data_IF_771097971016
#
_entry.id   IF_771097971016
#
_cell.length_a   1.000
_cell.length_b   1.000
_cell.length_c   1.000
_cell.angle_alpha   90.00
_cell.angle_beta   90.00
_cell.angle_gamma   90.00
#
_symmetry.space_group_name_H-M   'P 1'
#
loop_
_entity.id
_entity.type
_entity.pdbx_description
1 polymer ?
#
# COMPACT_ATOMS: atom_id res chain seq x y z
N UNK A 1 40.34 8.76 -49.82
CA UNK A 1 39.01 7.93 -50.24
C UNK A 1 38.42 7.49 -48.46
N UNK A 2 39.48 6.18 -48.00
CA UNK A 2 39.40 5.74 -46.44
C UNK A 2 38.97 6.55 -45.46
N UNK A 3 39.60 8.06 -45.41
CA UNK A 3 39.28 8.94 -44.30
C UNK A 3 37.51 9.57 -44.54
N UNK A 4 37.00 9.87 -45.44
CA UNK A 4 35.50 9.85 -45.50
C UNK A 4 34.48 8.95 -45.36
N UNK A 5 35.02 7.46 -45.50
CA UNK A 5 34.45 6.44 -44.98
C UNK A 5 34.32 6.69 -43.57
N UNK A 6 35.35 6.60 -43.16
CA UNK A 6 35.45 6.53 -41.47
C UNK A 6 34.82 7.38 -40.60
N UNK A 7 35.14 8.67 -41.32
CA UNK A 7 34.33 9.70 -40.54
C UNK A 7 32.75 9.75 -40.90
N UNK A 8 32.39 9.08 -42.01
CA UNK A 8 30.97 8.93 -42.17
C UNK A 8 30.68 7.63 -41.56
N UNK A 9 31.05 6.74 -40.86
CA UNK A 9 30.53 5.47 -40.18
C UNK A 9 30.68 5.76 -38.66
N UNK A 10 31.86 6.67 -38.02
CA UNK A 10 31.64 7.15 -36.52
C UNK A 10 30.50 8.57 -36.63
N UNK A 11 30.28 8.94 -37.82
CA UNK A 11 28.72 9.93 -37.35
C UNK A 11 27.49 9.09 -37.59
N UNK A 12 27.77 8.36 -38.39
CA UNK A 12 26.55 7.14 -38.02
C UNK A 12 26.08 6.39 -36.95
N UNK A 13 27.40 6.05 -36.42
CA UNK A 13 27.13 5.55 -35.40
C UNK A 13 27.20 6.16 -33.52
N UNK A 14 27.37 7.52 -33.72
CA UNK A 14 27.23 8.50 -32.93
C UNK A 14 25.58 9.15 -33.09
N UNK A 15 24.84 8.50 -34.37
CA UNK A 15 23.65 9.22 -34.24
C UNK A 15 22.75 7.60 -34.08
N UNK A 16 23.21 7.02 -34.54
CA UNK A 16 22.81 5.66 -33.86
C UNK A 16 22.50 5.46 -32.23
N UNK A 17 23.80 5.49 -31.36
CA UNK A 17 24.03 5.63 -30.18
C UNK A 17 23.30 6.79 -29.22
N UNK A 18 23.07 7.91 -30.20
CA UNK A 18 21.79 8.87 -29.88
C UNK A 18 20.54 8.23 -29.36
N UNK A 19 19.71 7.53 -30.10
CA UNK A 19 18.40 7.39 -30.06
C UNK A 19 17.94 6.02 -30.29
N UNK A 20 18.78 5.48 -30.36
CA UNK A 20 19.13 3.93 -30.00
C UNK A 20 19.61 3.18 -28.40
N UNK A 21 19.13 2.14 -28.01
CA UNK A 21 20.02 1.51 -26.87
C UNK A 21 20.99 0.34 -27.34
N UNK A 22 22.16 0.26 -27.19
CA UNK A 22 23.47 -0.37 -27.26
C UNK A 22 23.35 -1.61 -27.11
N UNK A 23 22.13 -1.71 -26.05
CA UNK A 23 22.05 -3.97 -25.47
C UNK A 23 20.96 -3.99 -26.58
N UNK A 24 19.80 -3.41 -27.02
CA UNK A 24 18.68 -3.94 -27.40
C UNK A 24 18.38 -3.90 -28.26
N UNK A 25 18.93 -2.15 -29.51
CA UNK A 25 19.05 -1.87 -30.86
C UNK A 25 17.52 -1.50 -30.79
N UNK A 26 16.80 -0.78 -29.53
CA UNK A 26 15.56 -0.48 -29.46
C UNK A 26 15.34 1.35 -29.27
N UNK A 27 14.47 1.86 -29.49
CA UNK A 27 14.42 3.18 -29.19
C UNK A 27 15.45 3.15 -27.57
N UNK A 28 15.97 4.21 -27.40
CA UNK A 28 16.16 4.60 -26.02
C UNK A 28 15.36 5.70 -25.30
N UNK A 29 15.35 5.19 -23.72
CA UNK A 29 14.39 6.83 -23.67
C UNK A 29 14.29 7.90 -24.22
N UNK A 30 15.17 8.35 -24.44
CA UNK A 30 15.40 10.02 -25.21
C UNK A 30 14.51 9.69 -26.29
N UNK A 31 14.99 9.11 -27.46
CA UNK A 31 14.28 9.04 -28.78
C UNK A 31 12.94 8.81 -28.70
N UNK A 32 12.58 7.59 -27.26
CA UNK A 32 11.04 7.47 -27.39
C UNK A 32 10.21 8.71 -27.05
N UNK A 33 10.77 9.31 -26.04
CA UNK A 33 10.23 10.45 -25.09
C UNK A 33 9.94 11.35 -26.37
N UNK A 34 11.18 11.88 -27.31
CA UNK A 34 11.02 12.76 -28.16
C UNK A 34 9.66 11.82 -29.46
N UNK A 35 9.82 11.08 -30.07
CA UNK A 35 8.32 10.44 -30.92
C UNK A 35 7.36 10.30 -30.54
N UNK A 36 7.11 9.50 -29.03
CA UNK A 36 5.90 9.93 -28.64
C UNK A 36 5.13 11.83 -27.83
N UNK A 37 6.23 12.01 -27.75
CA UNK A 37 5.60 13.59 -27.50
C UNK A 37 5.08 14.11 -29.02
N UNK A 38 6.11 14.17 -29.91
CA UNK A 38 5.74 14.93 -31.17
C UNK A 38 4.94 13.66 -32.07
N UNK A 39 4.09 12.59 -31.83
CA UNK A 39 3.19 12.14 -32.16
C UNK A 39 1.72 12.33 -31.41
N UNK A 40 1.79 12.89 -30.04
CA UNK A 40 0.73 13.68 -29.40
C UNK A 40 0.57 15.13 -30.20
N UNK A 41 1.69 15.49 -30.47
CA UNK A 41 1.71 17.13 -30.73
C UNK A 41 1.28 17.68 -31.99
N UNK A 42 1.79 16.39 -33.01
CA UNK A 42 2.17 16.70 -34.71
C UNK A 42 0.87 16.03 -35.52
N UNK A 43 0.31 14.86 -34.51
CA UNK A 43 -0.50 13.65 -35.17
C UNK A 43 -1.90 13.17 -34.81
N UNK A 44 -2.06 14.09 -33.87
CA UNK A 44 -3.17 13.38 -32.83
C UNK A 44 -4.82 12.50 -33.64
N UNK A 45 -4.28 12.97 -35.13
CA UNK A 45 -5.38 12.05 -36.10
C UNK A 45 -5.37 10.72 -35.75
N UNK A 46 -3.78 10.02 -36.08
CA UNK A 46 -3.13 8.45 -35.64
C UNK A 46 -3.16 8.42 -34.50
N UNK A 47 -3.89 8.75 -33.36
CA UNK A 47 -3.99 8.43 -32.03
C UNK A 47 -5.46 8.07 -31.80
N UNK A 48 -6.27 7.95 -32.82
CA UNK A 48 -7.84 7.05 -32.90
C UNK A 48 -8.18 6.09 -31.41
N UNK A 49 -7.45 5.31 -31.39
CA UNK A 49 -7.01 4.19 -30.69
C UNK A 49 -6.11 4.12 -30.52
N UNK A 50 -5.11 4.04 -29.21
CA UNK A 50 -3.89 3.73 -28.76
C UNK A 50 -4.03 3.49 -27.32
N UNK A 51 -2.65 2.49 -27.26
CA UNK A 51 -2.51 2.03 -25.48
C UNK A 51 -0.96 2.77 -25.25
N UNK A 52 -0.34 2.91 -24.56
CA UNK A 52 0.75 3.21 -23.95
C UNK A 52 0.65 1.38 -23.22
N UNK A 53 1.71 1.34 -23.33
CA UNK A 53 2.35 -0.17 -22.58
C UNK A 53 3.78 -0.24 -22.04
N UNK A 54 3.70 -0.30 -20.63
CA UNK A 54 4.89 -0.50 -19.44
C UNK A 54 5.13 -1.76 -19.45
N UNK A 55 6.28 -2.18 -19.62
CA UNK A 55 6.58 -3.71 -19.73
C UNK A 55 7.91 -3.65 -18.88
N UNK A 56 8.42 -4.57 -17.85
CA UNK A 56 9.22 -5.43 -17.16
C UNK A 56 9.51 -6.35 -16.79
N UNK A 57 10.58 -6.94 -17.36
CA UNK A 57 11.19 -8.40 -17.63
C UNK A 57 11.15 -8.76 -15.86
N UNK A 58 10.20 -9.86 -15.74
CA UNK A 58 10.35 -10.74 -14.58
C UNK A 58 11.93 -11.30 -14.13
N UNK A 59 12.29 -11.33 -12.82
CA UNK A 59 13.54 -12.22 -12.80
C UNK A 59 14.54 -12.05 -12.94
N UNK A 60 14.85 -10.87 -13.28
CA UNK A 60 16.20 -10.28 -13.94
C UNK A 60 17.45 -10.27 -12.65
N UNK A 61 16.51 -9.58 -11.65
CA UNK A 61 17.61 -9.57 -10.62
C UNK A 61 17.73 -11.06 -10.33
N UNK A 62 16.91 -12.02 -10.04
CA UNK A 62 17.38 -13.17 -9.83
C UNK A 62 18.33 -13.86 -10.61
N UNK A 63 18.34 -13.52 -11.88
CA UNK A 63 19.36 -13.65 -12.88
C UNK A 63 21.19 -13.17 -12.86
N UNK A 64 20.55 -12.25 -12.56
CA UNK A 64 21.97 -11.36 -12.09
C UNK A 64 22.66 -11.64 -10.43
N UNK A 65 21.96 -12.13 -9.77
CA UNK A 65 22.44 -12.71 -8.13
C UNK A 65 23.03 -13.92 -8.35
N UNK A 66 22.10 -14.62 -9.43
CA UNK A 66 22.70 -16.43 -9.14
C UNK A 66 23.27 -16.45 -10.88
N UNK A 67 23.73 -15.63 -11.73
CA UNK A 67 24.48 -15.98 -13.15
C UNK A 67 25.06 -15.28 -13.16
N UNK A 68 24.89 -13.77 -12.94
CA UNK A 68 25.82 -12.59 -13.10
C UNK A 68 25.57 -11.94 -14.20
N UNK A 69 25.69 -10.72 -14.14
CA UNK A 69 25.37 -9.37 -14.52
C UNK A 69 25.19 -9.77 -16.09
N UNK A 70 25.96 -10.73 -16.99
CA UNK A 70 26.51 -11.22 -18.37
C UNK A 70 25.23 -11.89 -19.29
N UNK A 71 24.54 -12.73 -17.94
CA UNK A 71 23.38 -13.18 -17.98
C UNK A 71 22.25 -12.70 -18.33
N UNK A 72 22.26 -11.16 -17.37
CA UNK A 72 21.41 -10.64 -16.96
C UNK A 72 20.96 -9.62 -18.80
N UNK A 73 22.45 -9.25 -19.03
CA UNK A 73 22.37 -8.58 -20.65
C UNK A 73 22.00 -9.51 -21.81
N UNK A 74 22.20 -10.61 -21.24
CA UNK A 74 21.86 -11.72 -22.56
C UNK A 74 20.28 -11.88 -22.31
N UNK A 75 19.89 -11.99 -20.91
CA UNK A 75 18.04 -11.61 -20.92
C UNK A 75 17.44 -10.56 -21.55
N UNK A 76 17.90 -9.62 -21.11
CA UNK A 76 17.66 -8.19 -21.64
C UNK A 76 17.80 -8.14 -23.53
N UNK A 77 18.74 -8.70 -24.03
CA UNK A 77 19.04 -8.75 -25.13
C UNK A 77 17.83 -9.43 -25.88
N UNK A 78 18.18 -10.86 -25.43
CA UNK A 78 16.94 -11.72 -26.14
C UNK A 78 15.30 -11.07 -26.16
N UNK A 79 15.06 -10.45 -24.96
CA UNK A 79 13.84 -9.61 -25.13
C UNK A 79 13.88 -8.43 -26.02
N UNK A 80 15.09 -8.01 -26.07
CA UNK A 80 14.99 -6.38 -27.16
C UNK A 80 15.20 -7.24 -28.67
N UNK A 81 15.72 -8.09 -29.01
CA UNK A 81 15.05 -8.74 -30.40
C UNK A 81 14.15 -9.96 -30.44
N UNK A 82 13.39 -10.08 -29.40
CA UNK A 82 11.77 -10.29 -29.38
C UNK A 82 10.81 -9.61 -29.86
N UNK A 83 10.84 -8.26 -29.04
CA UNK A 83 10.24 -6.93 -29.60
C UNK A 83 10.57 -6.62 -30.92
N UNK A 84 11.68 -6.87 -31.32
CA UNK A 84 12.60 -5.92 -32.53
C UNK A 84 11.60 -6.75 -33.68
N UNK A 85 11.55 -8.12 -33.66
CA UNK A 85 10.82 -9.09 -34.22
C UNK A 85 9.56 -9.00 -34.55
N UNK A 86 9.00 -9.28 -33.09
CA UNK A 86 6.92 -9.08 -32.96
C UNK A 86 6.52 -8.19 -32.79
N UNK A 87 7.09 -6.85 -32.62
CA UNK A 87 6.15 -5.85 -32.79
C UNK A 87 5.77 -5.21 -33.66
N UNK A 88 4.96 -4.64 -33.79
CA UNK A 88 4.49 -4.63 -35.39
C UNK A 88 5.05 -3.17 -35.55
N UNK A 89 5.25 -2.87 -37.38
CA UNK A 89 6.27 -1.84 -37.67
C UNK A 89 5.11 -1.01 -37.57
N UNK A 90 5.68 1.07 -37.12
CA UNK A 90 4.80 1.71 -36.84
C UNK A 90 4.60 1.80 -35.30
N UNK A 91 4.84 0.66 -34.95
CA UNK A 91 4.97 1.21 -33.13
C UNK A 91 6.24 1.81 -32.50
N UNK A 92 6.11 2.47 -31.50
CA UNK A 92 6.74 2.80 -30.69
C UNK A 92 7.21 2.13 -30.43
N UNK A 93 8.88 0.94 -29.91
CA UNK A 93 8.68 0.19 -29.07
C UNK A 93 10.68 0.66 -28.33
N UNK A 94 10.45 0.90 -27.03
CA UNK A 94 11.60 1.45 -26.49
C UNK A 94 12.33 0.49 -25.29
N UNK A 95 13.64 0.39 -24.64
CA UNK A 95 14.51 0.26 -23.58
C UNK A 95 14.36 1.00 -22.78
N UNK A 96 13.81 1.71 -21.75
CA UNK A 96 14.13 2.68 -20.89
C UNK A 96 15.08 2.79 -20.00
N UNK A 97 15.33 1.64 -19.49
CA UNK A 97 16.47 1.46 -18.20
C UNK A 97 16.28 -0.27 -17.78
N UNK A 98 17.56 -0.29 -17.59
CA UNK A 98 17.62 -1.71 -16.65
C UNK A 98 16.31 -2.80 -17.79
N UNK A 99 15.58 -3.22 -16.67
CA UNK A 99 14.70 -4.39 -17.13
C UNK A 99 13.26 -3.11 -17.96
N UNK A 100 13.28 -2.25 -18.31
CA UNK A 100 12.15 -1.73 -18.15
C UNK A 100 12.14 -1.50 -19.90
N UNK A 101 10.66 -2.01 -20.21
CA UNK A 101 10.22 -1.38 -21.72
C UNK A 101 9.39 -0.56 -22.15
N UNK A 102 8.80 0.44 -22.85
CA UNK A 102 7.79 0.87 -23.11
C UNK A 102 7.12 0.54 -24.37
N UNK A 103 6.08 0.87 -24.93
CA UNK A 103 5.67 0.54 -26.43
C UNK A 103 4.63 1.56 -26.38
N UNK A 104 4.06 2.28 -27.29
CA UNK A 104 2.91 2.77 -27.69
C UNK A 104 2.18 2.65 -29.15
N UNK A 105 1.11 1.79 -28.90
CA UNK A 105 0.32 1.33 -30.18
C UNK A 105 -0.09 2.39 -30.63
N UNK A 106 -0.21 2.95 -32.20
CA UNK A 106 -0.98 3.78 -32.69
C UNK A 106 -2.19 3.22 -33.81
N UNK A 107 -2.73 4.16 -34.49
CA UNK A 107 -2.92 3.48 -35.90
C UNK A 107 -4.14 2.57 -35.92
N UNK A 108 -4.75 1.97 -34.96
CA UNK A 108 -5.83 0.79 -35.26
C UNK A 108 -6.77 1.24 -34.65
N UNK A 109 -7.92 0.63 -35.99
CA UNK A 109 -9.28 1.08 -35.89
C UNK A 109 -10.41 0.84 -34.46
N UNK A 110 -9.07 -0.23 -33.71
CA UNK A 110 -9.81 -0.88 -32.12
C UNK A 110 -9.01 -1.05 -31.33
N UNK A 111 -9.41 -1.48 -29.58
CA UNK A 111 -8.55 -1.84 -28.94
C UNK A 111 -8.62 -3.48 -29.06
N UNK A 112 -9.60 -4.33 -29.40
CA UNK A 112 -9.24 -5.54 -29.56
C UNK A 112 -7.85 -6.00 -30.69
N UNK A 113 -7.72 -5.12 -31.42
CA UNK A 113 -6.77 -5.35 -32.52
C UNK A 113 -5.25 -5.43 -31.62
N UNK A 114 -5.33 -3.95 -31.13
CA UNK A 114 -3.77 -4.00 -29.78
C UNK A 114 -4.15 -5.27 -29.28
N UNK A 115 -5.15 -5.33 -28.72
CA UNK A 115 -4.65 -6.87 -27.43
C UNK A 115 -4.58 -7.57 -27.79
N UNK A 116 -5.22 -8.19 -29.07
CA UNK A 116 -4.29 -9.31 -29.74
C UNK A 116 -3.07 -9.26 -30.59
N UNK A 117 -2.59 -8.34 -30.92
CA UNK A 117 -1.12 -8.19 -30.93
C UNK A 117 0.05 -7.82 -29.65
N UNK A 118 -0.61 -7.29 -28.65
CA UNK A 118 -0.04 -7.45 -27.48
C UNK A 118 0.24 -8.70 -26.77
N UNK A 119 -1.37 -9.86 -26.78
CA UNK A 119 -1.02 -11.06 -26.74
C UNK A 119 0.12 -12.18 -27.62
N UNK A 120 -0.10 -11.76 -28.42
CA UNK A 120 1.13 -12.19 -29.36
C UNK A 120 2.51 -12.02 -29.42
N UNK A 121 2.61 -10.79 -29.00
CA UNK A 121 3.90 -10.16 -28.65
C UNK A 121 4.95 -11.15 -27.49
N UNK A 122 3.57 -10.51 -26.13
CA UNK A 122 3.72 -11.60 -25.29
C UNK A 122 4.15 -13.21 -24.85
N UNK A 123 3.17 -13.70 -26.17
CA UNK A 123 3.82 -15.38 -26.33
C UNK A 123 4.72 -15.46 -27.10
N UNK A 124 5.31 -14.59 -27.56
CA UNK A 124 6.22 -14.78 -28.29
C UNK A 124 7.68 -14.45 -27.45
N UNK A 125 7.14 -13.49 -26.90
CA UNK A 125 8.56 -13.38 -25.68
C UNK A 125 8.35 -14.77 -24.70
N UNK A 126 7.83 -14.76 -23.95
CA UNK A 126 7.54 -16.08 -23.40
C UNK A 126 8.51 -17.76 -23.97
N UNK A 127 8.28 -17.36 -25.30
CA UNK A 127 8.72 -19.15 -25.92
C UNK A 127 10.25 -18.70 -25.76
N UNK A 128 10.99 -17.45 -25.60
CA UNK A 128 12.24 -17.13 -25.67
C UNK A 128 13.50 -17.64 -24.09
N UNK A 129 14.36 -17.61 -24.94
CA UNK A 129 15.25 -18.33 -23.69
C UNK A 129 16.42 -17.95 -23.56
N UNK A 130 16.98 -18.19 -22.55
CA UNK A 130 18.61 -18.09 -22.24
C UNK A 130 19.30 -19.34 -21.93
N UNK A 131 20.17 -20.17 -22.18
CA UNK A 131 20.84 -21.12 -22.42
C UNK A 131 21.86 -20.80 -20.72
N UNK A 132 21.73 -21.37 -19.61
CA UNK A 132 22.54 -21.63 -18.67
C UNK A 132 23.52 -21.82 -18.73
N UNK A 133 24.65 -21.89 -17.79
CA UNK A 133 26.32 -22.58 -17.87
C UNK A 133 25.52 -24.27 -17.53
N UNK A 134 24.50 -24.38 -16.97
CA UNK A 134 24.36 -26.24 -16.91
C UNK A 134 23.60 -26.60 -17.95
N UNK A 135 23.37 -25.72 -19.03
CA UNK A 135 22.46 -26.24 -20.31
C UNK A 135 21.13 -26.25 -19.79
N UNK A 136 20.02 -26.04 -19.15
CA UNK A 136 19.11 -25.78 -18.95
C UNK A 136 18.91 -24.56 -19.13
N UNK A 137 17.67 -24.13 -19.46
CA UNK A 137 16.83 -23.35 -20.29
C UNK A 137 16.13 -22.38 -19.60
N UNK A 138 16.58 -21.17 -19.37
CA UNK A 138 15.93 -20.40 -18.30
C UNK A 138 14.81 -18.77 -19.54
N UNK A 139 13.44 -19.59 -19.10
CA UNK A 139 12.66 -18.68 -20.12
C UNK A 139 12.55 -17.37 -20.15
N UNK A 140 12.06 -16.67 -21.07
CA UNK A 140 11.77 -14.68 -20.56
C UNK A 140 10.48 -15.50 -19.76
N UNK A 141 10.14 -14.16 -19.21
CA UNK A 141 8.98 -13.64 -18.44
C UNK A 141 8.64 -12.18 -18.63
N UNK A 142 7.81 -11.47 -18.53
CA UNK A 142 7.28 -10.26 -19.01
C UNK A 142 6.33 -9.73 -18.46
N UNK A 143 6.10 -8.65 -17.43
CA UNK A 143 4.79 -8.24 -16.49
C UNK A 143 4.84 -7.04 -17.38
N UNK A 144 3.33 -6.17 -17.59
CA UNK A 144 2.68 -5.23 -17.90
C UNK A 144 1.62 -4.34 -17.71
N UNK A 145 1.57 -2.92 -17.69
CA UNK A 145 0.49 -2.82 -17.60
C UNK A 145 -0.05 -1.65 -18.72
N UNK A 146 -1.35 -1.69 -18.89
CA UNK A 146 -1.67 -0.79 -20.38
C UNK A 146 -2.73 0.18 -19.86
N UNK A 147 -2.59 1.59 -20.70
CA UNK A 147 -3.28 2.58 -20.53
C UNK A 147 -3.74 3.14 -22.17
N UNK A 148 -5.09 3.43 -21.94
CA UNK A 148 -6.01 3.42 -23.27
C UNK A 148 -6.25 5.06 -23.25
N UNK A 149 -5.54 5.25 -24.71
CA UNK A 149 -5.91 6.09 -25.23
C UNK A 149 -7.17 6.31 -26.06
N UNK A 150 -8.33 7.46 -25.78
CA UNK A 150 -8.33 8.69 -25.23
C UNK A 150 -9.09 8.39 -23.63
N UNK A 151 -9.53 7.33 -23.51
CA UNK A 151 -10.82 6.10 -22.92
C UNK A 151 -9.84 7.04 -21.01
N UNK A 152 -8.69 6.31 -20.95
CA UNK A 152 -7.89 6.25 -19.59
C UNK A 152 -7.13 7.52 -19.65
N UNK A 153 -7.01 8.67 -20.49
CA UNK A 153 -6.79 9.42 -20.72
C UNK A 153 -6.25 9.96 -22.19
N UNK A 154 -6.11 11.73 -22.32
CA UNK A 154 -5.43 12.05 -23.51
C UNK A 154 -4.18 12.87 -23.31
N UNK A 155 -3.41 12.57 -21.97
CA UNK A 155 -2.23 13.29 -21.67
C UNK A 155 -1.29 12.34 -21.51
N UNK A 156 -0.08 12.07 -22.42
CA UNK A 156 1.04 11.19 -22.10
C UNK A 156 1.53 10.98 -20.83
N UNK A 157 1.34 12.22 -20.35
CA UNK A 157 2.20 12.12 -18.76
C UNK A 157 1.38 11.03 -18.39
N UNK A 158 -0.44 11.24 -18.05
CA UNK A 158 -0.94 10.47 -17.21
C UNK A 158 -1.31 8.78 -17.79
N UNK A 159 -1.17 8.74 -19.09
CA UNK A 159 -1.04 7.39 -20.32
C UNK A 159 0.10 6.75 -19.47
N UNK A 160 1.24 7.08 -19.15
CA UNK A 160 2.87 6.94 -18.82
C UNK A 160 2.47 6.29 -17.02
N UNK A 161 2.09 7.05 -16.54
CA UNK A 161 1.46 7.08 -14.95
C UNK A 161 0.44 5.84 -15.00
N UNK A 162 -0.61 5.82 -15.52
CA UNK A 162 -1.78 4.54 -15.47
C UNK A 162 -1.21 3.75 -15.61
N UNK A 163 -0.34 3.20 -16.76
CA UNK A 163 0.54 2.07 -17.49
C UNK A 163 1.56 1.48 -16.21
N UNK A 164 2.05 2.37 -15.69
CA UNK A 164 2.72 2.06 -14.49
C UNK A 164 2.09 1.39 -13.41
N UNK A 165 1.17 2.52 -13.27
CA UNK A 165 0.23 1.47 -11.40
C UNK A 165 -0.26 0.04 -12.46
N UNK A 166 -0.63 0.06 -13.45
CA UNK A 166 -1.43 -1.21 -13.72
C UNK A 166 -0.31 -2.37 -13.83
N UNK A 167 1.11 -1.98 -14.06
CA UNK A 167 2.14 -3.03 -14.30
C UNK A 167 2.22 -3.13 -12.67
N UNK A 168 2.48 -2.15 -12.10
CA UNK A 168 2.93 -2.34 -10.72
C UNK A 168 1.56 -3.34 -10.16
N UNK A 169 0.56 -3.62 -10.11
CA UNK A 169 -0.75 -4.41 -9.81
C UNK A 169 -0.21 -5.55 -10.12
N UNK A 170 0.38 -5.79 -11.38
CA UNK A 170 0.21 -7.21 -11.82
C UNK A 170 1.61 -7.55 -10.95
N UNK A 171 2.96 -7.21 -10.54
CA UNK A 171 3.99 -7.35 -10.00
C UNK A 171 3.88 -7.61 -9.14
N UNK A 172 2.59 -7.02 -8.12
CA UNK A 172 1.98 -7.75 -7.00
C UNK A 172 1.56 -9.09 -6.63
N UNK A 173 0.09 -9.63 -8.07
CA UNK A 173 -0.67 -10.26 -8.32
C UNK A 173 -0.54 -11.66 -8.51
N UNK A 174 1.01 -11.65 -9.00
CA UNK A 174 1.70 -13.11 -9.73
C UNK A 174 2.77 -12.87 -10.80
N UNK A 175 3.13 -11.63 -10.94
CA UNK A 175 3.69 -11.63 -12.50
C UNK A 175 3.15 -12.17 -13.57
N UNK A 176 4.15 -12.12 -14.95
CA UNK A 176 3.74 -12.95 -16.08
C UNK A 176 2.61 -12.42 -16.81
N UNK A 177 1.93 -11.38 -16.57
CA UNK A 177 0.76 -11.27 -17.11
C UNK A 177 0.68 -10.09 -17.63
N UNK A 178 -0.24 -8.91 -18.38
CA UNK A 178 -0.97 -7.88 -18.61
C UNK A 178 -2.42 -7.10 -18.16
N UNK A 179 -1.90 -5.81 -18.00
CA UNK A 179 -3.32 -5.53 -16.86
C UNK A 179 -3.58 -4.61 -17.67
N UNK A 180 -5.16 -4.42 -17.84
CA UNK A 180 -5.24 -2.66 -18.42
C UNK A 180 -5.50 -1.93 -16.85
N UNK A 181 -5.52 -0.65 -16.78
CA UNK A 181 -5.48 0.27 -16.47
C UNK A 181 -7.01 0.04 -15.73
N UNK A 182 -7.36 0.53 -14.59
CA UNK A 182 -8.74 0.59 -13.77
C UNK A 182 -8.42 1.55 -13.04
N UNK A 183 -9.62 2.87 -13.28
CA UNK A 183 -9.77 3.61 -12.58
C UNK A 183 -10.10 3.83 -11.07
N UNK A 184 -10.94 2.69 -10.97
CA UNK A 184 -11.61 2.48 -9.83
C UNK A 184 -10.51 1.76 -8.39
N UNK A 185 -9.66 1.01 -9.30
CA UNK A 185 -8.51 0.24 -8.22
C UNK A 185 -7.96 1.40 -7.75
N UNK A 186 -7.30 2.36 -8.96
CA UNK A 186 -6.22 2.98 -9.04
C UNK A 186 -6.91 4.27 -7.70
N UNK A 187 -8.03 4.76 -7.97
CA UNK A 187 -8.67 5.39 -7.21
C UNK A 187 -8.70 5.23 -5.51
N UNK A 188 -8.93 3.55 -5.13
CA UNK A 188 -9.05 2.92 -4.30
C UNK A 188 -7.45 2.58 -3.43
N UNK A 189 -6.19 2.82 -4.58
CA UNK A 189 -5.58 2.69 -3.59
C UNK A 189 -4.60 3.93 -3.50
N UNK A 190 -5.08 5.28 -4.44
CA UNK A 190 -4.93 6.35 -3.99
C UNK A 190 -5.54 6.92 -2.82
N UNK A 191 -6.96 6.54 -2.68
CA UNK A 191 -7.32 7.07 -0.69
C UNK A 191 -6.62 6.17 -0.09
N UNK A 192 -6.24 4.46 -0.03
CA UNK A 192 -5.60 3.93 0.93
C UNK A 192 -4.85 4.38 1.21
N UNK A 193 -3.22 4.77 0.04
CA UNK A 193 -2.19 5.39 0.77
C UNK A 193 -2.33 6.70 1.19
N UNK A 194 -3.54 7.65 0.71
CA UNK A 194 -3.24 8.74 1.63
C UNK A 194 -4.33 8.94 3.29
N UNK A 195 -5.16 7.21 3.45
CA UNK A 195 -5.68 7.09 4.78
C UNK A 195 -4.47 6.97 5.66
N UNK A 196 -3.81 6.12 4.88
CA UNK A 196 -2.29 5.49 5.80
C UNK A 196 -1.54 6.83 5.99
N UNK A 197 -1.40 7.34 5.23
CA UNK A 197 -0.37 8.73 5.38
C UNK A 197 -1.56 9.23 7.01
N UNK A 198 -2.11 10.01 6.72
CA UNK A 198 -3.12 10.51 7.52
C UNK A 198 -3.46 9.91 9.17
N UNK A 199 -3.42 8.61 8.88
CA UNK A 199 -3.31 7.63 10.56
C UNK A 199 -1.97 7.73 10.67
N UNK A 200 -0.57 7.60 9.99
CA UNK A 200 0.71 8.19 10.33
C UNK A 200 0.48 9.62 11.17
N UNK A 201 0.62 10.06 10.28
CA UNK A 201 0.35 11.91 11.25
C UNK A 201 -0.50 11.94 12.47
N UNK A 202 -1.50 11.18 12.55
CA UNK A 202 -2.62 11.38 13.49
C UNK A 202 -1.77 10.47 14.54
N UNK A 203 -0.92 9.51 14.79
CA UNK A 203 -0.30 8.81 15.62
C UNK A 203 0.65 9.74 16.33
N UNK A 204 1.47 10.16 15.25
CA UNK A 204 2.78 10.74 15.38
C UNK A 204 2.37 12.07 16.29
N UNK A 205 2.14 12.63 15.93
CA UNK A 205 0.85 14.31 16.65
C UNK A 205 -0.15 14.11 18.01
N UNK A 206 -0.54 12.30 18.37
CA UNK A 206 -1.42 12.28 19.34
C UNK A 206 -2.44 12.88 18.91
N UNK A 207 -3.17 13.01 17.88
CA UNK A 207 -4.27 13.99 17.26
C UNK A 207 -5.35 13.09 17.72
N UNK A 208 -5.64 12.60 18.69
CA UNK A 208 -6.86 11.34 19.02
C UNK A 208 -7.54 12.45 20.21
N UNK A 209 -9.10 12.04 19.93
CA UNK A 209 -10.07 12.80 20.54
C UNK A 209 -11.18 11.75 20.71
N UNK A 210 -11.79 11.66 22.15
CA UNK A 210 -12.39 11.30 22.74
C UNK A 210 -14.08 11.48 23.21
N UNK A 211 -14.59 11.09 22.84
CA UNK A 211 -15.98 11.48 23.67
C UNK A 211 -16.55 10.69 24.56
N UNK A 212 -17.15 11.23 25.82
CA UNK A 212 -17.59 10.76 27.20
C UNK A 212 -19.18 10.56 27.04
N UNK A 213 -19.23 9.33 26.94
CA UNK A 213 -20.78 9.14 26.75
C UNK A 213 -21.38 8.54 28.17
N UNK A 214 -22.25 9.30 29.07
CA UNK A 214 -22.39 8.68 30.04
C UNK A 214 -23.23 7.26 30.42
N UNK A 215 -22.87 6.82 31.39
CA UNK A 215 -23.54 5.31 31.66
C UNK A 215 -24.74 5.72 33.26
N UNK A 216 -25.46 5.45 32.98
CA UNK A 216 -26.56 5.90 34.11
C UNK A 216 -26.94 4.83 34.61
N UNK A 217 -27.39 4.66 36.03
CA UNK A 217 -27.44 3.67 37.29
C UNK A 217 -29.31 3.37 36.84
N UNK A 218 -29.74 2.04 36.05
CA UNK A 218 -31.22 1.87 36.03
C UNK A 218 -32.01 2.15 37.39
N UNK A 219 -31.35 1.95 38.53
CA UNK A 219 -32.18 2.11 39.80
C UNK A 219 -32.46 3.40 40.17
N UNK A 220 -30.82 4.53 40.14
CA UNK A 220 -31.16 5.59 40.46
C UNK A 220 -31.71 6.89 39.67
N UNK A 221 -31.17 6.39 38.31
CA UNK A 221 -31.04 7.82 37.06
C UNK A 221 -29.76 8.22 37.09
N UNK A 222 -28.71 8.13 38.05
CA UNK A 222 -27.85 8.88 38.15
C UNK A 222 -26.59 8.14 36.98
N UNK A 223 -26.05 9.27 36.97
CA UNK A 223 -24.17 8.72 36.09
C UNK A 223 -23.21 8.65 36.65
N UNK A 224 -22.85 7.37 36.70
CA UNK A 224 -22.28 6.21 37.61
C UNK A 224 -20.50 6.24 36.90
N UNK A 225 -20.76 6.29 35.30
CA UNK A 225 -19.71 6.19 34.56
C UNK A 225 -19.79 6.84 33.50
N UNK A 226 -18.61 7.14 32.92
CA UNK A 226 -18.34 7.63 31.69
C UNK A 226 -17.54 6.62 30.69
N UNK A 227 -17.86 6.49 29.39
CA UNK A 227 -17.41 5.23 28.46
C UNK A 227 -16.22 6.74 27.21
N UNK A 228 -15.43 6.38 27.73
CA UNK A 228 -14.52 7.04 26.53
C UNK A 228 -14.36 6.29 25.66
N UNK A 229 -14.64 7.42 24.21
CA UNK A 229 -15.37 6.46 22.93
C UNK A 229 -13.76 7.73 21.87
N UNK A 230 -13.30 7.05 21.25
CA UNK A 230 -12.60 7.48 20.02
C UNK A 230 -13.56 8.07 19.32
N UNK A 231 -12.90 9.03 18.95
CA UNK A 231 -13.48 9.72 17.43
C UNK A 231 -12.38 10.39 16.71
N UNK A 232 -12.68 10.21 15.30
CA UNK A 232 -11.97 10.49 14.09
C UNK A 232 -12.45 11.37 13.33
N UNK A 233 -11.88 12.74 13.29
CA UNK A 233 -12.20 13.94 12.64
C UNK A 233 -11.55 13.98 11.06
N UNK A 234 -10.99 12.88 10.91
CA UNK A 234 -10.25 13.14 9.20
C UNK A 234 -11.20 12.09 8.07
N UNK A 235 -11.03 13.29 6.94
CA UNK A 235 -12.18 13.07 6.30
C UNK A 235 -12.36 11.79 5.75
N UNK A 236 -10.86 10.82 5.77
CA UNK A 236 -10.76 9.21 4.99
C UNK A 236 -10.47 8.20 6.57
N UNK A 237 -10.27 9.14 7.28
CA UNK A 237 -10.65 8.05 8.82
C UNK A 237 -11.85 8.12 9.11
N UNK A 238 -12.79 7.52 9.18
CA UNK A 238 -14.28 7.28 9.74
C UNK A 238 -14.75 7.10 10.89
N UNK A 239 -13.49 5.96 11.18
CA UNK A 239 -14.05 5.07 11.66
C UNK A 239 -13.08 4.72 13.17
N UNK A 240 -13.14 3.83 14.23
CA UNK A 240 -12.18 3.60 15.26
C UNK A 240 -11.98 2.47 14.48
N UNK A 241 -12.18 1.56 13.80
CA UNK A 241 -11.88 0.48 13.31
C UNK A 241 -11.00 0.55 12.11
N UNK A 242 -11.37 1.27 11.63
CA UNK A 242 -10.26 2.41 10.03
C UNK A 242 -8.72 2.44 10.94
N UNK A 243 -8.61 2.79 12.28
CA UNK A 243 -7.45 3.31 12.90
C UNK A 243 -6.91 2.24 13.45
N UNK A 244 -7.63 1.33 14.10
CA UNK A 244 -7.31 -0.09 14.63
C UNK A 244 -6.64 -1.09 13.22
N UNK A 245 -7.40 -1.23 12.52
CA UNK A 245 -6.95 -1.99 11.21
C UNK A 245 -5.54 -1.57 10.92
N UNK A 246 -5.31 -0.16 10.74
CA UNK A 246 -3.95 0.53 9.97
C UNK A 246 -3.01 0.47 11.28
N UNK A 247 -2.82 0.44 12.74
CA UNK A 247 -2.40 0.47 13.54
C UNK A 247 -1.73 -0.89 13.29
N UNK A 248 -2.72 -2.08 13.04
CA UNK A 248 -2.39 -3.53 13.28
C UNK A 248 -1.22 -4.00 11.70
N UNK A 249 -1.42 -2.66 10.61
CA UNK A 249 -0.94 -2.58 9.60
C UNK A 249 0.67 -2.64 9.76
N UNK A 250 0.42 -1.18 10.55
CA UNK A 250 1.96 -0.27 10.37
C UNK A 250 2.37 -0.92 11.89
N UNK A 251 2.23 -1.74 12.19
CA UNK A 251 2.33 -2.62 13.38
C UNK A 251 2.94 -0.94 14.89
N UNK A 252 1.98 -0.31 14.96
CA UNK A 252 2.04 0.67 15.75
C UNK A 252 0.67 0.46 17.00
N UNK A 253 0.34 -0.59 17.37
CA UNK A 253 -0.65 -1.03 17.99
C UNK A 253 -0.08 -0.22 19.51
N UNK A 254 0.66 -0.57 19.96
CA UNK A 254 1.23 -0.36 21.39
C UNK A 254 1.35 1.13 21.53
N UNK A 255 1.71 2.32 20.62
CA UNK A 255 1.82 3.87 20.25
C UNK A 255 0.05 4.56 20.49
N UNK A 256 -0.91 2.97 19.45
CA UNK A 256 -2.06 3.72 19.63
C UNK A 256 -2.97 3.49 20.94
N UNK A 257 -2.46 2.63 21.44
CA UNK A 257 -2.96 2.02 23.16
C UNK A 257 -2.40 2.98 24.19
N UNK A 258 -1.39 3.34 23.84
CA UNK A 258 -0.43 4.51 25.11
C UNK A 258 -1.57 6.08 24.67
N UNK A 259 -1.79 6.14 23.37
CA UNK A 259 -2.49 7.23 23.11
C UNK A 259 -3.51 7.72 23.82
N UNK A 260 -4.60 6.34 23.80
CA UNK A 260 -5.94 5.33 24.02
C UNK A 260 -5.97 6.40 25.55
N UNK A 261 -5.10 5.95 26.10
CA UNK A 261 -5.17 5.70 28.05
C UNK A 261 -4.44 7.30 28.23
N UNK A 262 -3.41 8.10 27.58
CA UNK A 262 -3.18 9.35 28.16
C UNK A 262 -4.28 10.18 27.95
N UNK A 263 -4.48 10.15 26.52
CA UNK A 263 -5.86 11.04 25.63
C UNK A 263 -7.35 10.98 26.94
N UNK A 264 -7.78 9.45 26.97
CA UNK A 264 -8.80 9.40 27.36
C UNK A 264 -8.54 10.20 29.12
N UNK A 265 -7.77 9.72 29.84
CA UNK A 265 -7.38 10.45 31.07
C UNK A 265 -7.55 11.89 31.05
N UNK A 266 -6.83 12.01 30.07
CA UNK A 266 -6.95 14.05 29.55
C UNK A 266 -7.59 14.74 30.03
N UNK A 267 -8.73 14.32 28.57
CA UNK A 267 -10.13 14.39 28.82
C UNK A 267 -11.27 14.37 29.66
N UNK A 268 -11.03 13.33 30.52
CA UNK A 268 -12.08 13.23 31.98
C UNK A 268 -11.28 13.93 32.52
N UNK A 269 -9.81 14.46 33.15
CA UNK A 269 -9.53 15.60 33.81
C UNK A 269 -10.03 16.88 33.47
N UNK A 270 -10.40 17.31 32.32
CA UNK A 270 -10.85 18.68 31.57
C UNK A 270 -11.45 18.87 32.02
N UNK A 271 -13.19 17.68 31.83
CA UNK A 271 -14.56 17.57 32.39
C UNK A 271 -14.80 17.80 33.59
N UNK A 272 -13.82 17.25 34.82
CA UNK A 272 -13.62 17.46 35.88
C UNK A 272 -13.09 18.59 36.32
N UNK A 273 -12.77 19.43 35.52
CA UNK A 273 -12.07 20.72 36.14
C UNK A 273 -12.90 21.60 35.62
N UNK A 274 -13.54 21.61 34.98
CA UNK A 274 -14.35 22.37 34.23
C UNK A 274 -15.95 22.07 34.74
N UNK A 275 -16.24 20.59 36.02
CA UNK A 275 -17.65 21.27 36.33
C UNK A 275 -18.71 20.31 36.20
N UNK A 276 -18.13 19.67 34.89
CA UNK A 276 -19.13 19.00 33.49
C UNK A 276 -19.55 17.55 34.74
N UNK A 277 -18.92 16.91 34.75
CA UNK A 277 -18.63 15.61 35.57
C UNK A 277 -18.43 15.84 37.14
N UNK A 278 -18.67 15.03 38.42
CA UNK A 278 -18.86 15.27 39.76
C UNK A 278 -17.21 15.02 39.94
N UNK A 279 -16.43 14.24 39.44
CA UNK A 279 -14.76 13.58 39.81
C UNK A 279 -15.46 12.01 40.55
N UNK A 280 -16.26 11.61 40.30
CA UNK A 280 -16.37 10.15 41.68
C UNK A 280 -17.13 9.04 40.07
N UNK A 281 -16.79 9.66 39.52
CA UNK A 281 -17.44 8.43 38.41
C UNK A 281 -16.58 7.58 37.40
N UNK A 282 -16.88 6.35 37.55
CA UNK A 282 -15.92 5.83 36.75
C UNK A 282 -15.39 5.96 35.29
N UNK A 283 -14.06 5.34 34.94
CA UNK A 283 -13.96 6.20 33.81
C UNK A 283 -13.48 4.93 32.91
N UNK A 284 -14.55 4.18 31.80
CA UNK A 284 -14.30 3.27 30.91
C UNK A 284 -13.11 3.37 29.61
N UNK A 285 -12.04 2.75 29.46
CA UNK A 285 -11.42 2.83 28.97
C UNK A 285 -11.26 1.59 27.55
N UNK A 286 -11.76 1.97 26.72
CA UNK A 286 -10.75 0.65 25.55
C UNK A 286 -9.78 0.39 25.32
N UNK A 287 -9.21 -0.81 25.44
CA UNK A 287 -8.36 -1.37 25.63
C UNK A 287 -7.52 -2.31 24.68
N UNK A 288 -6.26 -2.37 24.00
CA UNK A 288 -6.30 -3.56 22.75
C UNK A 288 -5.75 -4.66 23.60
N UNK A 289 -6.14 -5.99 23.65
CA UNK A 289 -5.95 -7.08 24.25
C UNK A 289 -4.39 -7.12 24.42
N UNK A 290 -4.11 -7.29 23.56
CA UNK A 290 -2.74 -7.57 23.02
C UNK A 290 -1.50 -6.95 23.43
N UNK A 291 -1.71 -5.55 23.78
CA UNK A 291 -1.19 -4.32 23.95
C UNK A 291 -0.90 -4.02 26.01
N UNK A 292 0.02 -3.50 26.11
CA UNK A 292 0.35 -3.15 27.89
C UNK A 292 1.15 -1.85 27.35
N UNK A 293 0.79 -0.70 28.46
CA UNK A 293 2.12 0.32 28.87
C UNK A 293 3.20 -0.35 29.52
N UNK A 294 4.44 0.24 28.67
CA UNK A 294 5.82 -0.12 29.58
C UNK A 294 5.56 0.55 30.94
N UNK A 295 6.69 -0.12 31.62
CA UNK A 295 6.76 0.12 32.78
C UNK A 295 7.44 2.09 32.97
N UNK A 296 7.29 2.31 32.01
CA UNK A 296 8.29 4.06 32.39
C UNK A 296 6.88 4.70 32.02
N UNK A 297 6.36 4.23 30.70
CA UNK A 297 4.76 4.64 30.06
C UNK A 297 4.07 4.53 31.50
N UNK A 298 4.11 3.66 32.21
CA UNK A 298 2.94 3.43 33.41
C UNK A 298 3.44 4.42 34.60
N UNK A 299 4.70 4.47 35.11
CA UNK A 299 4.71 5.47 35.52
C UNK A 299 4.86 6.77 35.05
N UNK A 300 4.71 6.94 34.37
CA UNK A 300 4.60 8.43 33.70
C UNK A 300 2.56 8.90 33.74
N UNK A 301 1.91 7.72 33.77
CA UNK A 301 0.48 7.74 34.12
C UNK A 301 0.06 7.99 34.84
N UNK A 302 0.63 7.29 35.43
CA UNK A 302 0.35 7.12 37.47
C UNK A 302 0.77 8.60 38.24
N UNK A 303 1.86 9.36 37.92
CA UNK A 303 2.51 10.54 37.85
C UNK A 303 1.36 11.42 37.33
N UNK A 304 0.88 11.51 35.99
CA UNK A 304 0.07 12.78 35.84
C UNK A 304 -1.60 11.88 36.21
N UNK A 305 -2.12 10.89 35.95
CA UNK A 305 -3.55 10.55 36.26
C UNK A 305 -3.95 9.61 38.09
N UNK A 306 -2.44 9.40 38.42
CA UNK A 306 -3.05 8.72 39.63
C UNK A 306 -3.92 8.51 40.20
N UNK A 307 -4.75 9.70 40.53
CA UNK A 307 -5.69 9.83 41.22
C UNK A 307 -6.97 9.12 40.63
N UNK A 308 -6.92 8.81 39.34
CA UNK A 308 -8.00 8.10 38.72
C UNK A 308 -7.78 6.89 38.87
N UNK A 309 -6.43 6.25 38.75
CA UNK A 309 -6.26 4.48 39.23
C UNK A 309 -7.70 3.54 39.54
N UNK A 310 -8.19 4.32 41.05
CA UNK A 310 -9.69 3.46 41.26
C UNK A 310 -11.09 3.93 40.27
N UNK A 311 -10.53 4.54 39.73
CA UNK A 311 -11.71 4.56 38.93
C UNK A 311 -11.77 4.26 37.55
N UNK A 312 -10.36 3.92 36.90
CA UNK A 312 -10.49 3.39 35.40
C UNK A 312 -10.65 1.69 35.70
N UNK A 313 -11.31 1.53 34.18
CA UNK A 313 -11.73 0.81 34.23
C UNK A 313 -11.76 0.74 32.80
N UNK A 314 -10.75 -0.88 32.79
CA UNK A 314 -10.43 -1.37 31.05
C UNK A 314 -11.89 -2.18 30.23
N UNK A 315 -11.59 -1.79 29.38
CA UNK A 315 -12.83 -2.89 28.56
C UNK A 315 -11.96 -3.08 27.33
N UNK A 316 -12.27 -4.62 27.80
CA UNK A 316 -11.88 -5.87 26.77
C UNK A 316 -12.47 -6.35 25.85
N UNK A 317 -12.73 -6.44 24.38
CA UNK A 317 -13.62 -7.54 23.61
C UNK A 317 -13.48 -8.77 23.64
N UNK A 318 -14.38 -9.46 24.12
CA UNK A 318 -14.41 -11.11 23.69
C UNK A 318 -13.59 -11.48 22.48
N UNK A 319 -13.89 -10.79 20.90
CA UNK A 319 -13.07 -11.18 20.00
C UNK A 319 -11.47 -11.26 19.20
N UNK A 320 -11.09 -10.11 20.93
CA UNK A 320 -9.43 -10.14 20.66
C UNK A 320 -8.84 -11.60 21.26
N UNK A 321 -7.86 -12.15 19.97
CA UNK A 321 -7.64 -13.63 20.18
C UNK A 321 -6.06 -12.80 21.85
N UNK A 322 -6.55 -13.74 23.03
CA UNK A 322 -5.92 -13.37 23.84
C UNK A 322 -4.63 -14.23 24.17
N UNK A 323 -3.42 -12.95 24.21
CA UNK A 323 -2.39 -13.61 24.27
C UNK A 323 -1.75 -14.18 26.27
N UNK A 324 -1.85 -15.16 26.59
CA UNK A 324 -1.61 -15.17 28.26
C UNK A 324 -1.10 -14.53 29.05
N UNK A 325 0.59 -14.01 28.46
CA UNK A 325 1.05 -13.09 29.22
C UNK A 325 0.94 -11.45 29.11
N UNK A 326 0.22 -11.44 27.90
CA UNK A 326 -0.46 -9.80 28.49
C UNK A 326 -1.84 -9.71 28.76
N UNK A 327 -2.59 -10.75 29.11
CA UNK A 327 -3.53 -10.91 29.98
C UNK A 327 -3.45 -10.53 31.71
N UNK A 328 -2.43 -11.57 31.89
CA UNK A 328 -1.47 -11.53 33.12
C UNK A 328 -1.04 -9.99 33.64
N UNK A 329 -0.19 -9.41 33.02
CA UNK A 329 -0.11 -8.30 32.80
C UNK A 329 -1.11 -7.01 33.16
N UNK A 330 -2.61 -7.57 32.54
CA UNK A 330 -3.84 -6.72 32.78
C UNK A 330 -4.84 -6.88 33.87
N UNK A 331 -4.69 -8.10 34.60
CA UNK A 331 -5.04 -8.48 35.39
C UNK A 331 -4.54 -7.93 36.91
N UNK A 332 -3.40 -7.15 36.38
CA UNK A 332 -2.33 -6.72 37.45
C UNK A 332 -3.02 -5.60 38.07
N UNK A 333 -3.50 -5.66 39.98
CA UNK A 333 -4.07 -4.37 40.03
C UNK A 333 -3.53 -3.46 40.25
N UNK A 334 -2.04 -3.26 40.12
CA UNK A 334 -1.28 -2.51 40.34
C UNK A 334 -1.61 -1.00 39.92
N UNK A 335 -2.79 -1.02 37.92
CA UNK A 335 -1.93 -0.18 37.18
C UNK A 335 -3.72 0.28 37.27
N UNK A 336 -5.03 -0.04 37.48
CA UNK A 336 -6.32 0.27 37.41
C UNK A 336 -7.01 -0.64 38.28
N UNK A 337 -8.14 0.20 38.67
CA UNK A 337 -9.51 -0.25 39.37
C UNK A 337 -10.05 -1.63 39.35
N UNK A 338 -10.83 -1.68 37.96
CA UNK A 338 -11.47 -2.67 37.05
C UNK A 338 -11.33 -2.92 35.94
N UNK A 339 -12.18 -4.38 35.88
CA UNK A 339 -11.58 -5.11 34.11
C UNK A 339 -13.23 -4.71 33.67
N UNK A 340 -13.53 -4.55 32.42
CA UNK A 340 -14.82 -4.77 32.01
C UNK A 340 -14.68 -5.49 30.70
N UNK A 341 -15.64 -6.72 30.48
CA UNK A 341 -15.40 -7.49 29.55
C UNK A 341 -17.06 -6.67 28.56
N UNK A 342 -16.36 -6.55 27.71
CA UNK A 342 -17.25 -5.85 26.02
C UNK A 342 -17.86 -6.77 25.31
N UNK A 343 -19.20 -6.91 24.44
CA UNK A 343 -19.49 -7.21 23.42
C UNK A 343 -19.73 -9.02 23.97
N UNK A 344 -20.69 -9.41 25.20
CA UNK A 344 -20.04 -10.49 25.96
C UNK A 344 -21.55 -11.10 25.27
N UNK A 345 -21.23 -12.50 24.88
CA UNK A 345 -21.91 -13.20 24.09
C UNK A 345 -22.13 -13.25 22.56
N UNK A 346 -21.31 -12.60 22.21
CA UNK A 346 -21.17 -12.46 20.25
C UNK A 346 -20.30 -13.53 19.83
N UNK A 347 -19.33 -14.02 20.59
CA UNK A 347 -18.12 -14.86 20.37
C UNK A 347 -18.29 -16.17 20.76
N UNK A 348 -17.20 -16.82 20.46
CA UNK A 348 -16.94 -18.66 21.06
C UNK A 348 -16.35 -18.54 22.19
N UNK A 349 -15.55 -17.48 22.71
CA UNK A 349 -14.58 -17.82 24.03
C UNK A 349 -15.09 -17.03 25.29
N UNK A 350 -16.30 -16.46 25.73
CA UNK A 350 -17.43 -15.82 26.62
C UNK A 350 -16.89 -16.20 27.66
N UNK A 351 -16.98 -18.15 28.06
CA UNK A 351 -16.47 -18.10 28.95
C UNK A 351 -15.34 -18.13 29.65
N UNK A 352 -14.52 -18.81 28.81
CA UNK A 352 -13.07 -18.44 28.92
C UNK A 352 -12.44 -17.22 29.46
N UNK A 353 -13.02 -16.07 28.47
CA UNK A 353 -12.38 -14.83 29.00
C UNK A 353 -12.75 -14.39 30.42
N UNK A 354 -14.25 -14.90 30.85
CA UNK A 354 -14.91 -14.83 32.23
C UNK A 354 -13.59 -15.62 33.13
N UNK A 355 -12.98 -16.73 33.22
CA UNK A 355 -12.57 -17.24 34.01
C UNK A 355 -11.16 -16.94 33.81
N UNK A 356 -10.62 -16.16 33.46
CA UNK A 356 -9.06 -15.90 32.68
C UNK A 356 -9.22 -14.30 33.21
N UNK A 357 -9.90 -13.30 33.19
CA UNK A 357 -10.22 -11.73 33.22
C UNK A 357 -10.62 -11.52 34.49
N UNK A 358 -11.42 -12.23 34.94
CA UNK A 358 -12.35 -12.33 36.54
C UNK A 358 -12.89 -10.69 36.34
N UNK A 359 -13.50 -10.08 35.51
CA UNK A 359 -14.01 -8.66 35.21
C UNK A 359 -15.17 -8.77 35.91
N UNK A 360 -14.49 -7.78 36.76
CA UNK A 360 -16.10 -6.77 37.40
C UNK A 360 -17.00 -6.23 36.83
N UNK A 361 -16.77 -5.65 35.23
CA UNK A 361 -18.18 -5.45 34.86
C UNK A 361 -18.15 -6.71 33.32
N UNK A 362 -19.53 -6.47 33.10
CA UNK A 362 -19.86 -7.36 32.08
C UNK A 362 -21.03 -6.20 30.89
N UNK A 363 -20.63 -6.20 29.77
CA UNK A 363 -21.24 -5.41 29.06
C UNK A 363 -22.07 -6.24 27.89
N UNK A 364 -23.49 -6.30 27.65
CA UNK A 364 -24.09 -7.09 26.60
C UNK A 364 -24.87 -6.31 25.73
#
# INVERSE_FOLDING_TARGET
>A
MEDVTKVTRERMNIEHERDYDTLTGLYNRRAFQWESEALFREHPEKLKTAAFVMIDMDNLKYTNDNFGHDFGDRYIHEAGRGFAEYVPEGTLCSRISGDEFNLLFYGYDSKEEIRNVIAEVKAAIDRKFVLLPSGRKLRLSISGGIAWYPENSTDLKLLKKYADFAMYQVKRSGKGHFQEFDLEVYDRSANETEKRKQFLQLIRKEELTYYYQPIVSAITGKVIALEALMRVEIPLLRSPEDVLRLAKEERCLHELERITFFRAAEGYCILRDNGEVRGDELLFINSIASQNLTDEESREFRLRYGELQSQLVIEITEQETLDQEAMEKKNAPEFWGAIALDDYGTGYNSEKCLLTLSPQYVKV
#
